data_IF_570092192776
#
_entry.id   IF_570092192776
#
_cell.length_a   1.000
_cell.length_b   1.000
_cell.length_c   1.000
_cell.angle_alpha   90.00
_cell.angle_beta   90.00
_cell.angle_gamma   90.00
#
_symmetry.space_group_name_H-M   'P 1'
#
loop_
_entity.id
_entity.type
_entity.pdbx_description
1 polymer ?
#
# COMPACT_ATOMS: atom_id res chain seq x y z
N UNK A 1 -1.43 -16.66 32.80
CA UNK A 1 -1.39 -17.18 31.22
C UNK A 1 -0.68 -15.93 31.09
N UNK A 2 0.66 -16.06 30.52
CA UNK A 2 1.47 -14.80 30.05
C UNK A 2 0.69 -14.29 28.87
N UNK A 3 0.91 -12.65 28.67
CA UNK A 3 0.20 -11.82 27.78
C UNK A 3 1.01 -12.62 26.34
N UNK A 4 0.40 -12.84 25.27
CA UNK A 4 0.72 -13.14 23.89
C UNK A 4 2.08 -12.52 23.30
N UNK A 5 3.37 -12.67 22.52
CA UNK A 5 4.07 -12.00 22.50
C UNK A 5 3.82 -10.78 21.31
N UNK A 6 3.72 -9.39 21.81
CA UNK A 6 3.32 -8.80 20.26
C UNK A 6 4.38 -9.16 19.32
N UNK A 7 3.80 -9.50 17.81
CA UNK A 7 4.64 -9.69 16.93
C UNK A 7 5.00 -8.36 16.21
N UNK A 8 6.11 -8.16 15.68
CA UNK A 8 6.28 -6.51 15.34
C UNK A 8 6.70 -6.76 13.94
N UNK A 9 6.92 -5.86 13.04
CA UNK A 9 7.63 -5.80 11.75
C UNK A 9 7.70 -4.56 10.89
N UNK A 10 9.04 -4.40 11.04
CA UNK A 10 9.22 -2.72 10.97
C UNK A 10 8.33 -1.81 11.92
N UNK A 11 8.56 -2.70 13.11
CA UNK A 11 7.69 -1.41 14.18
C UNK A 11 6.47 -1.51 14.20
N UNK A 12 5.70 -1.98 13.28
CA UNK A 12 4.29 -2.16 13.24
C UNK A 12 3.87 -3.39 13.87
N UNK A 13 2.39 -3.64 14.38
CA UNK A 13 1.73 -4.64 14.95
C UNK A 13 1.50 -5.61 14.04
N UNK A 14 1.79 -6.80 13.76
CA UNK A 14 1.28 -7.95 13.13
C UNK A 14 -0.19 -8.73 13.81
N UNK A 15 -1.66 -8.02 13.35
CA UNK A 15 -2.48 -8.61 13.53
C UNK A 15 -3.02 -9.95 12.44
N UNK A 16 -2.09 -10.06 11.26
CA UNK A 16 -2.87 -11.02 10.42
C UNK A 16 -1.99 -11.04 9.52
N UNK A 17 -1.17 -12.35 9.29
CA UNK A 17 -0.25 -12.62 8.35
C UNK A 17 -0.43 -13.06 6.76
N UNK A 18 -1.58 -13.23 6.82
CA UNK A 18 -2.28 -14.23 5.44
C UNK A 18 -4.02 -13.85 5.42
N UNK A 19 -4.99 -13.03 5.26
CA UNK A 19 -4.03 -11.71 4.56
C UNK A 19 -3.00 -10.85 5.68
N UNK A 20 -1.95 -10.41 4.51
CA UNK A 20 -1.48 -9.66 5.62
C UNK A 20 -2.02 -8.35 6.03
N UNK A 21 -2.17 -8.00 7.60
CA UNK A 21 -2.92 -6.61 8.12
C UNK A 21 -1.40 -6.19 8.97
N UNK A 22 -1.35 -5.49 9.44
CA UNK A 22 -1.01 -4.14 9.85
C UNK A 22 -0.64 -3.23 10.42
N UNK A 23 -0.97 -2.78 11.84
CA UNK A 23 -1.31 -1.70 12.77
C UNK A 23 -0.18 -0.87 13.07
N UNK A 24 -0.17 0.41 12.52
CA UNK A 24 0.70 1.57 13.68
C UNK A 24 0.74 1.92 14.59
N UNK A 25 1.35 0.86 15.83
CA UNK A 25 1.54 1.69 17.16
C UNK A 25 1.08 3.34 17.35
N UNK A 26 0.44 3.70 18.43
CA UNK A 26 0.47 5.03 18.42
C UNK A 26 1.36 5.44 18.74
N UNK A 27 2.71 5.38 19.61
CA UNK A 27 3.84 5.57 20.18
C UNK A 27 4.71 6.15 18.61
N UNK A 28 4.67 5.57 17.72
CA UNK A 28 5.09 5.93 16.29
C UNK A 28 4.94 7.07 15.62
N UNK A 29 3.82 7.95 15.48
CA UNK A 29 3.30 9.17 15.32
C UNK A 29 4.06 10.20 15.84
N UNK A 30 5.04 10.73 15.79
CA UNK A 30 6.07 11.15 15.75
C UNK A 30 6.36 12.55 14.52
N UNK A 31 5.42 12.55 13.39
CA UNK A 31 5.79 13.12 12.01
C UNK A 31 4.43 13.39 11.69
N UNK A 32 4.53 14.46 10.46
CA UNK A 32 3.18 15.05 9.92
C UNK A 32 3.25 14.13 8.90
N UNK A 33 4.03 13.62 8.28
CA UNK A 33 4.14 12.61 7.65
C UNK A 33 4.39 11.41 7.95
N UNK A 34 4.10 9.89 7.61
CA UNK A 34 3.80 9.05 8.29
C UNK A 34 4.61 8.34 7.05
N UNK A 35 5.97 7.65 7.59
CA UNK A 35 6.95 6.43 6.81
C UNK A 35 6.35 6.33 6.24
N UNK A 36 6.83 5.07 5.16
CA UNK A 36 6.15 3.65 4.37
C UNK A 36 6.11 2.60 5.17
N UNK A 37 7.16 2.65 6.00
CA UNK A 37 7.26 1.48 6.80
C UNK A 37 6.48 1.52 8.13
N UNK A 38 6.38 2.79 8.81
CA UNK A 38 5.12 2.73 9.81
C UNK A 38 4.04 2.80 9.68
N UNK A 39 3.47 2.79 8.18
CA UNK A 39 1.99 2.79 7.41
C UNK A 39 1.76 1.48 8.03
N UNK A 40 -0.12 1.61 8.23
CA UNK A 40 -0.81 0.56 8.68
C UNK A 40 -0.99 -0.44 7.40
N UNK A 41 -1.10 -1.11 7.74
CA UNK A 41 -1.77 -2.31 6.03
C UNK A 41 -2.67 -3.42 6.55
N UNK A 42 -3.56 -2.67 5.39
CA UNK A 42 -5.23 -3.63 5.73
C UNK A 42 -5.52 -4.39 3.92
N UNK A 43 -5.45 -5.61 4.22
CA UNK A 43 -6.13 -6.04 3.33
C UNK A 43 -6.97 -7.23 3.38
N UNK A 44 -7.71 -8.11 2.17
CA UNK A 44 -8.95 -8.88 2.57
C UNK A 44 -8.35 -10.40 1.85
N UNK A 45 -7.44 -9.92 0.75
CA UNK A 45 -7.09 -11.25 0.30
C UNK A 45 -5.55 -11.20 0.03
N UNK A 46 -4.76 -12.23 -0.02
CA UNK A 46 -3.18 -11.73 -0.19
C UNK A 46 -2.63 -11.12 -1.59
N UNK A 47 -1.15 -10.42 -1.15
CA UNK A 47 -0.77 -8.97 -1.77
C UNK A 47 -0.36 -10.25 -3.12
N UNK A 48 -1.14 -9.42 -3.85
CA UNK A 48 -0.55 -10.54 -5.33
C UNK A 48 0.90 -9.76 -5.77
N UNK A 49 1.69 -10.95 -6.26
CA UNK A 49 3.45 -10.84 -6.88
C UNK A 49 2.66 -9.99 -8.69
N UNK A 50 3.57 -8.73 -8.72
CA UNK A 50 3.23 -8.46 -9.78
C UNK A 50 4.34 -7.85 -10.54
N UNK A 51 4.88 -8.14 -12.08
CA UNK A 51 5.70 -8.32 -12.61
C UNK A 51 5.27 -6.85 -12.81
N UNK A 52 6.38 -5.97 -12.53
CA UNK A 52 6.09 -4.53 -12.99
C UNK A 52 6.45 -4.50 -14.59
N UNK A 53 6.83 -5.33 -15.44
CA UNK A 53 7.42 -5.04 -16.84
C UNK A 53 6.49 -5.85 -17.67
N UNK A 54 5.72 -6.32 -16.81
CA UNK A 54 4.29 -7.33 -17.29
C UNK A 54 3.07 -6.26 -17.39
N UNK A 55 3.06 -5.58 -16.07
CA UNK A 55 1.79 -4.91 -15.68
C UNK A 55 1.26 -3.93 -16.87
N UNK A 56 -0.07 -3.69 -16.69
CA UNK A 56 -0.54 -3.26 -17.79
C UNK A 56 -1.78 -2.30 -16.89
N UNK A 57 -2.41 -1.17 -17.42
CA UNK A 57 -3.18 -0.73 -16.67
C UNK A 57 -4.57 0.07 -18.32
N UNK A 58 -5.41 -0.29 -17.85
CA UNK A 58 -6.39 -0.44 -19.28
C UNK A 58 -7.39 0.08 -19.25
N UNK A 59 -7.58 1.35 -19.96
CA UNK A 59 -8.49 2.56 -19.87
C UNK A 59 -9.78 2.58 -20.17
N UNK A 60 -10.78 2.00 -19.91
CA UNK A 60 -11.94 1.87 -20.96
C UNK A 60 -12.95 2.48 -20.40
N UNK A 61 -14.44 2.39 -20.71
CA UNK A 61 -15.80 2.80 -20.32
C UNK A 61 -16.41 4.18 -21.54
N UNK A 62 -16.53 4.76 -20.53
CA UNK A 62 -16.69 6.16 -21.03
C UNK A 62 -15.75 7.53 -21.88
N UNK A 63 -14.75 7.03 -22.40
CA UNK A 63 -13.66 7.27 -23.08
C UNK A 63 -13.89 6.81 -24.67
N UNK A 64 -13.06 8.29 -25.65
CA UNK A 64 -13.36 8.36 -26.97
C UNK A 64 -12.60 7.07 -27.56
N UNK A 65 -11.25 6.71 -27.07
CA UNK A 65 -10.74 5.49 -27.53
C UNK A 65 -10.35 4.91 -26.30
N UNK A 66 -10.58 3.86 -25.52
CA UNK A 66 -9.67 2.72 -25.02
C UNK A 66 -8.52 2.85 -25.09
N UNK A 67 -7.75 2.63 -24.31
CA UNK A 67 -6.38 2.47 -24.62
C UNK A 67 -5.97 1.43 -23.08
N UNK A 68 -4.38 1.07 -23.26
CA UNK A 68 -3.55 1.05 -22.56
C UNK A 68 -2.11 1.45 -21.77
N UNK A 69 -1.62 1.60 -20.40
CA UNK A 69 -0.62 2.46 -20.37
C UNK A 69 -0.03 1.12 -19.63
N UNK A 70 1.48 0.88 -19.90
CA UNK A 70 2.26 0.21 -18.81
C UNK A 70 3.34 0.80 -17.62
N UNK A 71 4.03 0.57 -17.01
CA UNK A 71 4.30 1.00 -15.97
C UNK A 71 5.11 2.25 -15.84
N UNK A 72 6.20 2.03 -17.36
CA UNK A 72 6.72 3.35 -17.35
C UNK A 72 6.14 4.57 -18.20
N UNK A 73 5.13 4.05 -18.87
CA UNK A 73 4.18 5.21 -19.39
C UNK A 73 3.74 6.04 -18.30
N UNK A 74 3.19 5.31 -17.11
CA UNK A 74 2.14 5.64 -15.95
C UNK A 74 3.17 6.39 -15.40
N UNK A 75 4.30 6.30 -15.39
CA UNK A 75 5.62 6.68 -14.19
C UNK A 75 5.86 8.47 -14.82
N UNK A 76 5.59 8.17 -16.26
CA UNK A 76 5.80 9.54 -16.82
C UNK A 76 4.97 10.54 -17.40
N UNK A 77 3.61 9.92 -16.38
CA UNK A 77 2.66 11.42 -16.17
C UNK A 77 2.88 12.48 -15.47
N UNK A 78 2.76 13.81 -15.39
CA UNK A 78 2.69 14.55 -14.43
C UNK A 78 1.90 14.48 -13.33
N UNK A 79 2.84 14.45 -12.18
CA UNK A 79 2.08 13.85 -10.84
C UNK A 79 2.08 14.97 -9.97
N UNK A 80 0.96 15.18 -9.07
CA UNK A 80 0.66 16.08 -7.89
C UNK A 80 0.76 15.36 -6.59
N UNK A 81 1.39 15.59 -5.59
CA UNK A 81 1.34 15.23 -4.22
C UNK A 81 0.86 16.48 -3.50
N UNK A 82 -0.08 15.47 -2.57
CA UNK A 82 -0.84 15.93 -1.75
C UNK A 82 -0.85 15.31 -0.28
N UNK A 83 -1.23 15.63 0.96
CA UNK A 83 -0.98 15.31 2.24
C UNK A 83 -2.13 14.74 2.61
N UNK A 84 -2.69 13.94 2.82
CA UNK A 84 -3.87 13.17 3.26
C UNK A 84 -3.64 12.44 4.24
N UNK A 85 -5.29 12.31 5.20
CA UNK A 85 -5.12 11.60 6.24
C UNK A 85 -6.03 9.98 5.80
N UNK A 86 -5.56 9.06 5.78
CA UNK A 86 -6.12 7.83 5.66
C UNK A 86 -6.54 7.26 6.83
#
# INVERSE_FOLDING_TARGET
MPPEETKLRDGRIVRSESPLNLEMPFSTVDSFITPTKSFYVRTHFPIPAIDRDAWWLQIEGEVEKPFAINYEQLTTLKSVTAPVTL
#
